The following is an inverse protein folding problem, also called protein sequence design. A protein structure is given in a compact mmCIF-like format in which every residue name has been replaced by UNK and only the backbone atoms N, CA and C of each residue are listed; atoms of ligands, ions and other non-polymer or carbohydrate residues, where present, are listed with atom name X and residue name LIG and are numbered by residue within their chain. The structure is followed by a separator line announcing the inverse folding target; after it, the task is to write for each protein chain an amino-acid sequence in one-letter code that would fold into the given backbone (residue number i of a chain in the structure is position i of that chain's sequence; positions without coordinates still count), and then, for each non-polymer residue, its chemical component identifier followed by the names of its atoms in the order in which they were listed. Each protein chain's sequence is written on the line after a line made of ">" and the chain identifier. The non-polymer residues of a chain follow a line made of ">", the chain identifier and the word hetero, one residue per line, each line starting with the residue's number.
data_IF_689091333770
#
_entry.id   IF_689091333770
#
_cell.length_a   1.000
_cell.length_b   1.000
_cell.length_c   1.000
_cell.angle_alpha   90.00
_cell.angle_beta   90.00
_cell.angle_gamma   90.00
#
_symmetry.space_group_name_H-M   'P 1'
#
loop_
_entity.id
_entity.type
_entity.pdbx_description
1 polymer ?
#
# COMPACT_ATOMS: atom_id res chain seq x y z
N UNK A 1 -33.37 -11.19 19.19
CA UNK A 1 -32.31 -10.48 18.79
C UNK A 1 -31.77 -9.64 17.84
N UNK A 2 -31.76 -8.22 17.63
CA UNK A 2 -31.82 -7.31 16.91
C UNK A 2 -29.90 -7.20 16.32
N UNK A 3 -30.22 -8.15 15.27
CA UNK A 3 -28.62 -8.35 14.80
C UNK A 3 -28.53 -6.74 14.75
N UNK A 4 -27.06 -6.18 15.22
CA UNK A 4 -26.86 -5.05 15.01
C UNK A 4 -26.59 -4.86 13.56
N UNK A 5 -26.17 -4.41 12.40
CA UNK A 5 -25.96 -4.00 11.43
C UNK A 5 -24.03 -4.39 11.89
N UNK A 6 -23.55 -5.02 10.65
CA UNK A 6 -21.81 -4.49 10.67
C UNK A 6 -21.61 -3.46 10.35
N UNK A 7 -20.15 -2.89 11.54
CA UNK A 7 -19.35 -1.77 10.89
C UNK A 7 -18.64 -1.76 9.68
N UNK A 8 -18.26 -0.50 9.12
CA UNK A 8 -17.68 -0.51 7.94
C UNK A 8 -17.91 -1.25 6.71
N UNK A 9 -19.45 -1.20 6.63
CA UNK A 9 -19.84 -2.22 5.67
C UNK A 9 -19.17 -3.76 5.47
N UNK A 10 -19.29 -4.13 6.81
CA UNK A 10 -18.28 -5.51 6.96
C UNK A 10 -19.55 -6.33 6.35
N UNK A 11 -19.00 -7.43 5.35
CA UNK A 11 -19.66 -8.74 4.72
C UNK A 11 -20.32 -9.95 6.32
N UNK A 12 -21.79 -9.60 5.68
CA UNK A 12 -22.62 -10.34 7.06
C UNK A 12 -22.18 -11.75 7.48
N UNK A 13 -21.22 -12.76 6.14
CA UNK A 13 -20.69 -13.48 6.54
C UNK A 13 -19.48 -13.97 6.73
N UNK A 14 -18.18 -13.67 7.48
CA UNK A 14 -16.99 -14.28 7.74
C UNK A 14 -16.54 -15.09 6.90
N UNK A 15 -16.07 -15.48 5.45
CA UNK A 15 -15.27 -16.56 5.00
C UNK A 15 -13.83 -16.48 5.02
N UNK A 16 -13.02 -17.46 4.59
CA UNK A 16 -11.45 -17.63 4.32
C UNK A 16 -11.30 -18.45 2.76
N UNK A 17 -10.37 -17.51 2.34
CA UNK A 17 -10.50 -18.31 1.14
C UNK A 17 -9.52 -19.61 0.63
N UNK A 18 -10.19 -20.70 -0.24
CA UNK A 18 -9.95 -22.17 0.11
C UNK A 18 -8.77 -21.69 -0.13
N UNK A 19 -8.24 -21.20 -0.92
CA UNK A 19 -6.76 -21.25 -1.41
C UNK A 19 -5.53 -20.56 -0.95
N UNK A 20 -6.06 -19.49 -0.34
CA UNK A 20 -5.23 -18.51 0.64
C UNK A 20 -5.45 -18.87 1.88
N UNK A 21 -4.90 -17.71 2.57
CA UNK A 21 -5.57 -17.39 4.59
C UNK A 21 -6.50 -16.30 4.15
N UNK A 22 -6.80 -15.22 3.18
CA UNK A 22 -7.44 -13.86 3.24
C UNK A 22 -8.55 -14.17 3.80
N UNK A 23 -9.46 -13.27 4.36
CA UNK A 23 -10.95 -13.25 4.62
C UNK A 23 -11.55 -12.70 3.29
N UNK A 24 -12.90 -12.44 3.72
CA UNK A 24 -13.71 -12.07 2.50
C UNK A 24 -13.84 -10.32 3.19
N UNK A 25 -13.36 -10.54 4.29
CA UNK A 25 -13.11 -8.93 5.26
C UNK A 25 -12.39 -7.93 4.82
N UNK A 26 -11.37 -8.69 4.14
CA UNK A 26 -10.06 -7.76 3.89
C UNK A 26 -10.79 -6.76 2.83
N UNK A 27 -10.85 -5.30 3.00
CA UNK A 27 -11.09 -4.14 2.03
C UNK A 27 -10.20 -4.15 1.01
N UNK A 28 -10.70 -3.75 0.12
CA UNK A 28 -10.14 -3.26 -1.52
C UNK A 28 -9.47 -1.55 -1.52
N UNK A 29 -8.88 -1.31 -1.88
CA UNK A 29 -8.13 0.03 -2.36
C UNK A 29 -9.32 0.51 -2.79
N UNK A 30 -9.48 2.14 -2.22
CA UNK A 30 -10.11 3.10 -2.61
C UNK A 30 -9.50 4.68 -2.35
N UNK A 31 -10.60 5.57 -2.90
CA UNK A 31 -9.72 6.41 -3.17
C UNK A 31 -9.96 7.42 -1.82
N UNK A 32 -8.32 7.37 -1.30
CA UNK A 32 -8.41 7.71 0.56
C UNK A 32 -8.98 9.36 0.49
N UNK A 33 -8.96 9.59 0.09
CA UNK A 33 -9.51 11.31 0.18
C UNK A 33 -10.98 11.36 0.06
N UNK A 34 -11.55 10.37 0.39
CA UNK A 34 -13.46 10.67 0.85
C UNK A 34 -13.35 9.76 1.99
N UNK A 35 -12.36 9.13 2.58
CA UNK A 35 -12.16 8.54 3.79
C UNK A 35 -13.07 8.83 4.88
N UNK A 36 -14.44 9.12 5.43
CA UNK A 36 -14.87 9.76 6.88
C UNK A 36 -15.25 8.41 7.60
N UNK A 37 -15.66 9.01 8.72
CA UNK A 37 -15.74 7.69 9.94
C UNK A 37 -17.43 7.21 9.78
N UNK A 38 -17.97 7.22 8.89
CA UNK A 38 -19.10 6.85 9.13
C UNK A 38 -18.85 5.71 7.49
N UNK A 39 -17.58 5.77 6.91
CA UNK A 39 -17.97 4.89 5.24
C UNK A 39 -17.70 3.41 5.76
N UNK A 40 -18.44 2.92 4.82
CA UNK A 40 -18.17 1.30 4.50
C UNK A 40 -16.56 1.52 3.02
N UNK A 41 -16.12 0.08 2.79
CA UNK A 41 -15.40 -0.28 1.92
C UNK A 41 -16.28 -1.24 1.14
N UNK A 42 -15.67 -1.32 -0.28
CA UNK A 42 -15.55 -2.58 -0.78
C UNK A 42 -14.87 -3.29 0.15
N UNK A 43 -14.95 -4.84 -0.69
CA UNK A 43 -14.02 -5.92 0.21
C UNK A 43 -13.51 -6.95 -0.96
N UNK A 44 -12.70 -7.58 -0.62
CA UNK A 44 -11.57 -8.26 -2.08
C UNK A 44 -12.83 -9.85 -2.24
N UNK A 45 -13.28 -9.54 -3.49
CA UNK A 45 -14.17 -10.54 -4.39
C UNK A 45 -13.77 -11.78 -4.24
N UNK A 46 -14.97 -13.11 -3.74
CA UNK A 46 -14.62 -14.43 -3.98
C UNK A 46 -15.59 -14.96 -4.45
N UNK A 47 -15.26 -15.93 -5.58
CA UNK A 47 -16.00 -16.72 -6.39
C UNK A 47 -16.83 -17.73 -6.15
N UNK A 48 -17.51 -18.26 -6.73
CA UNK A 48 -18.49 -19.63 -6.95
C UNK A 48 -17.47 -20.53 -6.17
N UNK A 49 -16.61 -21.18 -6.44
CA UNK A 49 -15.39 -21.96 -5.78
C UNK A 49 -14.79 -21.36 -4.40
N UNK A 50 -15.45 -20.30 -3.76
CA UNK A 50 -14.43 -19.84 -2.89
C UNK A 50 -12.92 -19.59 -2.53
N UNK A 51 -12.42 -18.95 -3.78
CA UNK A 51 -11.21 -18.61 -4.21
C UNK A 51 -11.23 -16.87 -4.65
N UNK A 52 -10.40 -16.13 -3.62
CA UNK A 52 -10.85 -14.77 -3.64
C UNK A 52 -9.66 -14.53 -4.86
N UNK A 53 -10.41 -13.02 -5.70
CA UNK A 53 -9.71 -12.30 -6.37
C UNK A 53 -8.34 -12.71 -6.92
N UNK A 54 -7.65 -12.23 -5.65
CA UNK A 54 -5.75 -12.31 -5.46
C UNK A 54 -4.92 -13.42 -5.77
N UNK A 55 -5.78 -14.55 -5.51
CA UNK A 55 -5.27 -15.96 -6.09
C UNK A 55 -5.27 -15.98 -7.51
N UNK A 56 -6.81 -15.55 -7.98
CA UNK A 56 -7.40 -15.80 -9.75
C UNK A 56 -6.51 -14.99 -9.93
N UNK A 57 -5.86 -13.77 -9.81
CA UNK A 57 -4.56 -13.13 -10.81
C UNK A 57 -3.47 -13.59 -10.38
N UNK A 58 -2.90 -14.62 -9.60
CA UNK A 58 -1.46 -14.65 -9.09
C UNK A 58 -1.76 -16.25 -9.76
N UNK A 59 -3.17 -16.94 -10.15
CA UNK A 59 -3.06 -18.31 -10.82
C UNK A 59 -2.11 -17.87 -12.56
N UNK A 60 -2.66 -16.87 -13.28
CA UNK A 60 -2.09 -16.50 -14.55
C UNK A 60 -0.77 -16.27 -14.90
N UNK A 61 -0.10 -16.26 -13.17
CA UNK A 61 1.69 -15.92 -13.49
C UNK A 61 2.11 -17.35 -13.52
N UNK A 62 1.42 -18.50 -13.31
CA UNK A 62 2.44 -19.88 -13.52
C UNK A 62 1.55 -20.73 -14.28
N UNK A 63 0.29 -20.53 -14.75
CA UNK A 63 -0.82 -21.75 -16.03
C UNK A 63 -0.51 -21.85 -17.12
N UNK A 64 0.15 -20.68 -17.83
CA UNK A 64 0.75 -20.20 -18.88
C UNK A 64 -0.58 -18.99 -19.72
N UNK A 65 -0.99 -18.56 -19.04
CA UNK A 65 -2.14 -17.59 -19.13
C UNK A 65 -1.52 -16.55 -19.88
N UNK A 66 0.17 -16.25 -19.00
CA UNK A 66 0.83 -14.93 -19.18
C UNK A 66 1.92 -15.44 -20.11
N UNK A 67 1.97 -14.96 -20.98
CA UNK A 67 3.78 -15.44 -22.01
C UNK A 67 4.50 -14.32 -21.32
N UNK A 68 5.32 -14.62 -20.50
CA UNK A 68 6.45 -13.89 -20.04
C UNK A 68 7.56 -13.35 -21.14
N UNK A 69 7.74 -13.74 -21.96
CA UNK A 69 8.80 -13.01 -23.56
C UNK A 69 7.92 -12.20 -24.11
N UNK A 70 6.26 -12.46 -24.66
CA UNK A 70 5.53 -11.33 -25.05
C UNK A 70 5.76 -10.04 -24.15
N UNK A 71 5.46 -10.25 -23.02
CA UNK A 71 5.24 -9.34 -21.81
C UNK A 71 6.87 -8.14 -21.77
N UNK A 72 7.65 -9.22 -21.88
CA UNK A 72 9.06 -8.39 -22.39
C UNK A 72 9.45 -7.88 -23.15
N UNK A 73 9.02 -7.99 -24.14
CA UNK A 73 8.79 -7.26 -25.89
C UNK A 73 7.92 -6.08 -25.76
N UNK A 74 6.69 -6.37 -25.43
CA UNK A 74 5.80 -5.18 -25.04
C UNK A 74 6.75 -4.28 -24.49
N UNK A 75 7.22 -4.51 -23.21
CA UNK A 75 8.11 -3.44 -22.33
C UNK A 75 9.36 -2.77 -23.20
N UNK A 76 10.11 -3.66 -24.10
CA UNK A 76 11.18 -3.00 -24.57
C UNK A 76 10.95 -2.27 -25.68
N UNK A 77 9.52 -2.72 -26.19
CA UNK A 77 8.63 -1.68 -26.95
C UNK A 77 8.34 -0.26 -26.39
N UNK A 78 7.91 -0.28 -25.29
CA UNK A 78 7.49 0.43 -24.46
C UNK A 78 8.94 1.58 -24.26
N UNK A 79 9.97 1.31 -23.77
CA UNK A 79 11.15 1.78 -22.83
C UNK A 79 11.38 2.56 -24.27
N UNK A 80 11.87 1.88 -25.33
CA UNK A 80 12.32 2.39 -26.59
C UNK A 80 11.87 3.47 -26.72
N UNK A 81 10.42 3.84 -26.61
CA UNK A 81 9.88 4.97 -26.94
C UNK A 81 10.19 6.57 -26.13
N UNK A 82 10.79 6.18 -24.70
CA UNK A 82 11.19 6.71 -23.53
C UNK A 82 12.87 7.15 -23.34
N UNK A 83 13.64 6.31 -23.48
CA UNK A 83 14.74 6.10 -23.42
C UNK A 83 15.48 7.18 -23.56
N UNK A 84 16.23 7.61 -22.52
CA UNK A 84 17.30 8.74 -22.89
C UNK A 84 18.64 8.37 -23.62
N UNK A 85 19.17 9.87 -24.64
CA UNK A 85 20.52 9.46 -25.17
C UNK A 85 21.17 9.83 -24.70
N UNK A 86 21.32 10.68 -23.58
CA UNK A 86 22.57 11.68 -23.24
C UNK A 86 22.28 11.38 -21.99
N UNK A 87 21.58 10.33 -21.03
CA UNK A 87 21.86 9.96 -19.94
C UNK A 87 20.85 11.16 -19.22
N UNK A 88 20.07 11.76 -19.32
CA UNK A 88 18.92 12.43 -18.48
C UNK A 88 17.57 11.46 -17.96
N UNK A 89 17.15 11.76 -16.82
CA UNK A 89 16.07 10.94 -16.27
C UNK A 89 15.37 10.16 -17.26
N UNK A 90 14.61 9.38 -17.81
CA UNK A 90 13.73 9.03 -18.67
C UNK A 90 12.52 8.37 -18.08
N UNK A 91 13.16 7.93 -17.05
CA UNK A 91 11.71 7.23 -16.14
C UNK A 91 11.52 7.48 -14.33
N UNK A 92 10.65 7.49 -14.17
CA UNK A 92 10.55 7.85 -12.30
C UNK A 92 10.02 6.48 -11.76
N UNK A 93 10.87 5.89 -10.48
CA UNK A 93 10.85 5.13 -9.74
C UNK A 93 10.52 5.58 -8.04
N UNK A 94 9.14 5.62 -7.76
CA UNK A 94 9.07 5.66 -6.35
C UNK A 94 9.14 4.39 -5.35
N UNK A 95 10.08 4.69 -4.29
CA UNK A 95 10.36 3.77 -3.66
C UNK A 95 10.74 4.25 -2.62
N UNK A 96 11.20 3.47 -1.28
CA UNK A 96 11.60 3.92 -0.11
C UNK A 96 12.80 3.17 0.13
N UNK A 97 13.86 2.24 -0.81
CA UNK A 97 14.92 1.41 -0.50
C UNK A 97 14.40 0.06 -0.17
N UNK A 98 13.26 -0.13 -0.03
CA UNK A 98 12.67 -1.77 0.09
C UNK A 98 13.13 -2.32 -1.03
N UNK A 99 12.97 -3.73 -1.18
CA UNK A 99 13.59 -4.82 -1.93
C UNK A 99 13.04 -4.30 -3.71
N UNK A 100 11.34 -4.02 -2.94
CA UNK A 100 10.34 -3.67 -4.45
C UNK A 100 11.12 -2.69 -5.64
N UNK A 101 11.16 -1.34 -4.64
CA UNK A 101 12.01 -0.23 -5.26
C UNK A 101 13.11 -0.47 -6.03
N UNK A 102 13.84 -1.13 -4.99
CA UNK A 102 15.55 -1.66 -5.70
C UNK A 102 15.25 -2.57 -6.42
N UNK A 103 14.63 -3.49 -6.80
CA UNK A 103 14.48 -3.91 -8.14
C UNK A 103 13.84 -3.52 -9.32
N UNK A 104 12.90 -2.89 -8.95
CA UNK A 104 12.15 -2.02 -10.27
C UNK A 104 13.41 -0.99 -11.18
N UNK A 105 13.94 0.11 -10.01
CA UNK A 105 14.99 0.73 -10.13
C UNK A 105 16.11 0.35 -11.01
N UNK A 106 16.31 -0.70 -10.41
CA UNK A 106 18.27 -1.29 -10.60
C UNK A 106 18.19 -2.17 -11.92
N UNK A 107 16.99 -3.14 -11.89
CA UNK A 107 16.24 -3.85 -13.15
C UNK A 107 16.49 -2.88 -14.02
N UNK A 108 15.66 -1.83 -14.54
CA UNK A 108 15.11 -0.76 -15.69
C UNK A 108 16.62 -0.36 -15.60
N UNK A 109 17.76 -0.15 -14.75
CA UNK A 109 19.10 0.87 -15.34
C UNK A 109 19.90 -0.32 -15.80
N UNK A 110 20.27 -1.37 -15.63
CA UNK A 110 21.24 -2.37 -15.63
C UNK A 110 20.92 -2.86 -16.68
N UNK A 111 19.98 -3.83 -16.90
CA UNK A 111 19.05 -4.80 -17.96
C UNK A 111 18.68 -4.07 -18.70
N UNK A 112 17.78 -3.09 -18.52
CA UNK A 112 17.61 -2.12 -19.67
C UNK A 112 17.69 -0.10 -20.57
N UNK A 113 18.83 -0.32 -19.97
CA UNK A 113 19.16 1.12 -19.89
C UNK A 113 18.80 2.25 -19.74
N UNK A 114 17.91 2.15 -18.81
CA UNK A 114 17.10 3.06 -18.54
C UNK A 114 17.80 4.51 -17.56
N UNK A 115 17.05 5.50 -16.94
CA UNK A 115 17.87 6.15 -15.82
C UNK A 115 16.84 6.90 -15.21
N UNK A 116 16.76 6.15 -14.34
CA UNK A 116 15.45 5.84 -13.17
C UNK A 116 15.88 7.48 -12.55
N UNK A 117 15.01 8.31 -12.19
CA UNK A 117 14.89 9.24 -10.50
C UNK A 117 14.18 8.26 -9.82
N UNK A 118 14.85 7.90 -9.09
CA UNK A 118 14.15 7.46 -7.75
C UNK A 118 13.36 8.83 -6.84
N UNK A 119 11.86 8.43 -6.32
CA UNK A 119 11.43 9.19 -5.70
C UNK A 119 11.00 8.62 -4.00
N UNK A 120 11.36 9.28 -3.17
CA UNK A 120 10.91 8.39 -1.70
C UNK A 120 9.88 10.02 -0.80
N UNK A 121 8.72 8.71 -0.62
CA UNK A 121 7.59 9.85 0.87
C UNK A 121 8.50 9.27 1.95
N UNK A 122 9.07 9.96 2.72
CA UNK A 122 9.85 9.48 3.96
C UNK A 122 8.31 8.84 4.56
N UNK A 123 9.04 7.92 5.57
CA UNK A 123 7.90 7.19 6.57
C UNK A 123 7.74 8.18 8.16
N UNK A 124 7.14 7.84 8.71
CA UNK A 124 6.25 8.51 9.76
C UNK A 124 7.64 8.76 10.72
N UNK A 125 8.41 7.58 10.91
CA UNK A 125 9.73 7.30 11.80
C UNK A 125 10.92 6.30 10.79
N UNK A 126 11.40 6.52 10.89
CA UNK A 126 12.93 5.58 10.27
C UNK A 126 12.99 4.40 11.02
N UNK A 127 13.25 3.34 10.85
CA UNK A 127 13.79 2.30 11.85
C UNK A 127 15.22 2.28 11.35
N UNK A 128 16.32 2.10 12.04
CA UNK A 128 17.72 2.07 11.68
C UNK A 128 17.70 0.94 10.16
N UNK A 129 17.49 -0.30 10.16
CA UNK A 129 17.69 -1.01 9.00
C UNK A 129 16.78 -0.43 7.57
N UNK A 130 15.70 0.19 8.07
CA UNK A 130 15.09 0.72 6.93
C UNK A 130 16.04 2.04 6.39
N UNK A 131 16.29 2.96 7.45
CA UNK A 131 16.85 3.97 6.58
C UNK A 131 18.99 3.56 6.07
N UNK A 132 19.18 2.16 6.71
CA UNK A 132 20.31 1.73 5.72
C UNK A 132 20.01 0.96 4.64
N UNK A 133 19.44 0.26 4.17
CA UNK A 133 18.75 0.03 3.47
C UNK A 133 18.21 1.07 2.31
N UNK A 134 17.85 1.80 2.82
CA UNK A 134 17.41 3.39 1.46
C UNK A 134 19.08 3.86 1.34
N UNK A 135 19.61 4.36 2.31
CA UNK A 135 21.38 4.44 1.94
C UNK A 135 21.98 3.31 0.83
N UNK A 136 21.99 2.23 1.14
CA UNK A 136 22.63 1.43 0.46
C UNK A 136 22.00 1.26 -0.85
N UNK A 137 20.43 1.73 -1.26
CA UNK A 137 19.78 2.00 -2.27
C UNK A 137 20.38 2.75 -3.44
N UNK A 138 20.59 3.91 -3.00
CA UNK A 138 21.51 5.18 -2.91
C UNK A 138 22.87 5.44 -3.31
N UNK A 139 24.13 4.27 -2.18
CA UNK A 139 25.29 4.73 -2.60
C UNK A 139 26.00 2.90 -3.26
N UNK A 140 25.40 1.81 -2.89
CA UNK A 140 25.76 0.66 -3.68
C UNK A 140 24.97 0.19 -4.44
N UNK A 141 23.98 0.59 -4.96
CA UNK A 141 22.59 0.53 -6.20
C UNK A 141 22.99 1.25 -7.03
N UNK A 142 23.53 2.79 -6.60
CA UNK A 142 23.91 3.58 -7.50
C UNK A 142 22.50 4.07 -7.97
N UNK A 143 21.68 4.78 -7.44
CA UNK A 143 20.52 5.86 -7.83
C UNK A 143 20.43 7.13 -7.45
N UNK A 144 20.23 7.75 -8.21
CA UNK A 144 19.79 8.91 -7.85
C UNK A 144 18.41 9.20 -7.05
N UNK A 145 18.30 10.08 -5.89
CA UNK A 145 16.86 10.06 -4.95
C UNK A 145 16.81 11.61 -4.78
N UNK A 146 15.26 12.01 -4.63
CA UNK A 146 14.24 12.77 -4.32
C UNK A 146 13.74 12.39 -2.97
N UNK A 147 14.29 12.69 -2.04
CA UNK A 147 13.59 12.53 -0.90
C UNK A 147 12.60 13.38 -0.27
N UNK A 148 11.65 12.88 -0.09
CA UNK A 148 10.55 14.29 0.63
C UNK A 148 10.49 13.95 2.35
N UNK A 149 10.86 14.90 3.07
CA UNK A 149 10.52 14.63 4.64
C UNK A 149 9.16 15.45 4.76
N UNK A 150 7.86 15.51 4.86
CA UNK A 150 7.09 16.12 5.16
C UNK A 150 7.28 17.00 6.31
N UNK A 151 6.74 18.09 6.51
CA UNK A 151 6.55 18.89 7.70
C UNK A 151 6.02 18.54 9.11
N UNK A 152 7.05 17.81 10.03
CA UNK A 152 6.70 16.92 11.41
C UNK A 152 5.29 17.33 12.14
N UNK A 153 5.31 18.68 12.01
CA UNK A 153 3.83 19.10 13.01
C UNK A 153 2.97 18.67 12.05
N UNK A 154 2.45 18.81 10.99
CA UNK A 154 1.41 18.60 9.97
C UNK A 154 1.37 17.33 9.95
N UNK A 155 2.41 16.37 9.56
CA UNK A 155 2.38 15.10 9.71
C UNK A 155 1.65 13.95 10.86
N UNK A 156 2.56 14.47 11.63
CA UNK A 156 1.80 13.96 13.33
C UNK A 156 0.28 14.79 13.26
N UNK A 157 0.02 15.55 13.35
CA UNK A 157 -1.62 15.94 13.28
C UNK A 157 -2.14 14.98 12.43
N UNK A 158 -1.82 14.75 10.94
CA UNK A 158 -2.62 14.19 9.98
C UNK A 158 -3.07 12.65 10.21
N UNK A 159 -1.61 12.18 10.96
CA UNK A 159 -1.43 10.87 11.78
C UNK A 159 -2.58 10.69 13.13
N UNK A 160 -2.58 12.09 14.17
CA UNK A 160 -3.14 11.72 15.02
C UNK A 160 -4.69 11.35 14.53
N UNK A 161 -5.07 12.00 13.31
CA UNK A 161 -6.54 12.27 13.32
C UNK A 161 -7.10 11.05 12.75
N UNK A 162 -5.83 10.46 12.07
CA UNK A 162 -6.30 9.23 11.05
C UNK A 162 -6.56 8.20 11.91
N UNK A 163 -5.31 8.41 13.12
CA UNK A 163 -5.97 7.32 14.27
C UNK A 163 -7.12 7.58 14.75
N UNK A 164 -7.26 8.61 15.70
CA UNK A 164 -8.81 9.26 16.16
C UNK A 164 -9.68 8.65 15.38
N UNK A 165 -9.48 9.31 14.46
CA UNK A 165 -11.14 9.19 13.51
C UNK A 165 -11.25 8.31 12.72
N UNK A 166 -10.36 7.41 12.11
CA UNK A 166 -10.49 6.35 11.05
C UNK A 166 -9.82 4.90 11.73
N UNK A 167 -9.44 5.01 12.92
CA UNK A 167 -8.22 3.67 13.27
C UNK A 167 -7.38 3.57 11.97
N UNK A 168 -6.72 4.33 11.58
CA UNK A 168 -5.74 4.21 10.01
C UNK A 168 -4.91 5.17 9.93
N UNK A 169 -3.57 5.62 11.54
CA UNK A 169 -2.95 5.89 11.80
C UNK A 169 -2.10 6.25 10.20
N UNK A 170 -1.66 5.17 9.40
CA UNK A 170 -1.11 5.36 8.01
C UNK A 170 -1.65 6.41 6.94
N UNK A 171 -3.10 6.65 6.94
CA UNK A 171 -3.47 7.07 5.87
C UNK A 171 -2.36 8.43 5.31
N UNK A 172 -2.24 9.53 6.03
CA UNK A 172 -1.40 10.40 5.55
C UNK A 172 0.06 9.97 4.72
N UNK A 173 0.60 8.76 4.85
CA UNK A 173 1.71 7.93 4.29
C UNK A 173 1.10 7.48 2.92
N UNK A 174 0.10 6.68 3.17
CA UNK A 174 -0.58 6.38 1.61
C UNK A 174 -1.25 7.49 0.76
N UNK A 175 -1.30 8.71 1.25
CA UNK A 175 -1.76 9.95 0.57
C UNK A 175 -0.22 10.53 0.21
N UNK A 176 0.50 10.25 0.57
CA UNK A 176 2.28 10.43 0.04
C UNK A 176 2.94 10.11 -1.18
N UNK A 177 2.82 8.88 -0.83
CA UNK A 177 2.86 7.74 -2.08
C UNK A 177 2.16 7.65 -2.58
N UNK A 178 1.11 7.78 -2.76
CA UNK A 178 0.34 7.99 -4.36
C UNK A 178 0.26 8.96 -4.96
N UNK A 179 0.35 10.18 -4.63
CA UNK A 179 0.26 11.53 -5.22
C UNK A 179 1.71 12.38 -5.49
N UNK A 180 2.60 12.03 -4.55
CA UNK A 180 3.78 12.45 -4.29
C UNK A 180 5.10 12.47 -5.86
N UNK A 181 5.05 10.99 -5.75
CA UNK A 181 5.97 10.82 -6.88
C UNK A 181 4.90 11.23 -8.44
N UNK A 182 3.79 11.62 -8.69
CA UNK A 182 3.19 11.81 -9.75
C UNK A 182 3.37 13.70 -9.83
N UNK A 183 3.22 14.47 -8.86
CA UNK A 183 4.00 15.60 -8.63
C UNK A 183 5.02 15.72 -9.03
N UNK A 184 6.58 14.92 -8.62
CA UNK A 184 7.32 15.11 -9.30
C UNK A 184 7.55 14.68 -10.76
N UNK A 185 7.09 13.39 -11.01
CA UNK A 185 7.41 13.85 -12.39
C UNK A 185 6.97 14.65 -13.11
N UNK A 186 5.65 14.99 -13.02
CA UNK A 186 5.47 16.56 -13.57
C UNK A 186 6.32 17.57 -13.44
N UNK A 187 7.05 17.44 -12.54
CA UNK A 187 7.81 18.48 -11.87
C UNK A 187 9.31 18.58 -12.73
N UNK A 188 9.78 17.38 -13.13
CA UNK A 188 11.02 17.40 -13.58
C UNK A 188 10.63 16.85 -14.94
N UNK A 189 9.64 16.75 -15.66
CA UNK A 189 9.37 16.73 -16.94
C UNK A 189 9.63 15.35 -17.28
N UNK A 190 9.00 14.24 -17.00
CA UNK A 190 9.56 12.72 -16.55
C UNK A 190 8.52 12.14 -17.13
N UNK A 191 7.67 11.52 -18.63
CA UNK A 191 6.83 11.22 -19.04
C UNK A 191 6.43 9.59 -18.51
N UNK A 192 7.29 8.62 -17.90
CA UNK A 192 7.26 7.71 -17.48
C UNK A 192 7.18 7.64 -15.99
N UNK A 193 6.84 6.46 -15.31
CA UNK A 193 6.81 6.44 -14.41
C UNK A 193 6.15 4.87 -13.69
N UNK A 194 6.84 4.20 -12.98
CA UNK A 194 7.23 2.49 -13.41
C UNK A 194 6.51 2.23 -11.25
N UNK A 195 6.04 1.79 -11.45
CA UNK A 195 5.04 1.37 -9.91
C UNK A 195 5.70 -0.71 -9.94
N UNK A 196 5.57 -1.10 -8.74
CA UNK A 196 6.30 -2.39 -8.62
C UNK A 196 4.87 -3.21 -9.22
N UNK A 197 4.29 -4.40 -8.11
CA UNK A 197 3.39 -5.06 -8.40
C UNK A 197 2.27 -4.46 -9.33
N UNK A 198 1.44 -5.49 -9.70
CA UNK A 198 -0.01 -4.86 -9.86
C UNK A 198 -1.16 -4.80 -8.80
N UNK A 199 -1.38 -4.35 -8.67
CA UNK A 199 -2.68 -4.24 -7.76
C UNK A 199 -3.42 -5.39 -7.66
N UNK A 200 -3.80 -6.20 -8.87
CA UNK A 200 -4.38 -7.52 -8.68
C UNK A 200 -4.21 -8.57 -7.83
N UNK A 201 -2.44 -8.89 -7.74
CA UNK A 201 -1.84 -9.24 -6.96
C UNK A 201 -2.24 -9.11 -5.43
N UNK A 202 -2.86 -7.97 -4.54
CA UNK A 202 -3.38 -7.22 -3.66
C UNK A 202 -4.91 -7.73 -4.07
N UNK A 203 -5.45 -8.21 -4.97
CA UNK A 203 -6.72 -8.17 -4.88
C UNK A 203 -7.54 -6.83 -4.94
N UNK A 204 -6.92 -6.31 -5.67
CA UNK A 204 -7.63 -5.23 -6.32
C UNK A 204 -8.32 -5.48 -7.89
N UNK A 205 -9.28 -4.78 -7.57
CA UNK A 205 -10.76 -4.90 -8.57
C UNK A 205 -9.47 -4.40 -10.54
N UNK A 206 -9.00 -5.25 -10.81
CA UNK A 206 -7.71 -5.04 -11.84
C UNK A 206 -7.59 -6.12 -12.73
N UNK A 207 -7.86 -6.79 -13.92
CA UNK A 207 -7.90 -7.31 -14.55
C UNK A 207 -6.37 -7.73 -14.95
N UNK A 208 -5.97 -8.90 -15.45
CA UNK A 208 -4.70 -9.14 -15.92
C UNK A 208 -4.18 -8.38 -16.87
N UNK A 209 -5.09 -8.15 -18.22
CA UNK A 209 -4.24 -7.20 -19.05
C UNK A 209 -4.08 -5.83 -18.49
N UNK A 210 -4.48 -5.62 -17.69
CA UNK A 210 -3.98 -4.29 -17.05
C UNK A 210 -2.33 -3.55 -17.15
N UNK A 211 -1.89 -2.91 -17.78
CA UNK A 211 -0.83 -2.80 -17.89
C UNK A 211 -0.36 -1.09 -17.12
N UNK A 212 -1.28 -0.29 -16.57
CA UNK A 212 -1.33 0.76 -16.02
C UNK A 212 -2.60 1.73 -15.61
N UNK A 213 -2.17 2.67 -15.29
CA UNK A 213 -2.84 3.51 -14.17
C UNK A 213 -4.19 4.16 -15.16
N UNK A 214 -5.33 4.07 -14.92
CA UNK A 214 -6.54 4.65 -16.19
C UNK A 214 -6.80 6.13 -15.09
N UNK A 215 -6.44 6.93 -16.45
CA UNK A 215 -7.00 8.28 -15.85
C UNK A 215 -8.42 8.44 -16.38
N UNK A 216 -9.26 8.96 -16.09
CA UNK A 216 -10.96 8.83 -15.95
C UNK A 216 -11.55 9.58 -17.15
N UNK A 217 -10.90 9.12 -17.87
CA UNK A 217 -11.88 9.47 -19.32
C UNK A 217 -12.47 7.89 -20.35
N UNK A 218 -12.58 6.86 -19.10
CA UNK A 218 -12.96 5.79 -19.60
C UNK A 218 -14.56 5.52 -18.88
N UNK A 219 -15.55 6.80 -18.32
CA UNK A 219 -16.97 6.91 -18.01
C UNK A 219 -17.79 7.46 -19.48
N UNK A 220 -17.05 7.63 -20.32
CA UNK A 220 -17.92 7.76 -21.80
C UNK A 220 -19.00 6.92 -22.06
N UNK A 221 -18.37 5.70 -21.71
CA UNK A 221 -18.54 4.35 -22.59
C UNK A 221 -19.62 3.57 -21.41
N UNK A 222 -20.39 4.11 -20.75
CA UNK A 222 -21.60 3.38 -19.57
C UNK A 222 -20.58 2.30 -18.91
N UNK A 223 -19.18 1.71 -19.12
CA UNK A 223 -19.39 0.72 -18.39
C UNK A 223 -18.28 0.65 -17.06
N UNK A 224 -18.67 0.27 -15.54
CA UNK A 224 -18.24 0.68 -14.80
C UNK A 224 -16.30 0.17 -15.06
N UNK A 225 -15.71 1.16 -15.57
CA UNK A 225 -14.32 0.73 -15.96
C UNK A 225 -13.99 0.23 -14.21
N UNK A 226 -13.63 -1.16 -14.61
CA UNK A 226 -12.71 -1.62 -13.83
C UNK A 226 -10.62 -1.53 -13.79
N UNK A 227 -10.30 -1.40 -12.96
CA UNK A 227 -9.32 -0.89 -12.72
C UNK A 227 -8.54 -0.01 -11.61
N UNK A 228 -7.27 -0.15 -11.17
CA UNK A 228 -6.67 1.05 -9.70
C UNK A 228 -6.43 2.70 -10.76
N UNK A 229 -7.11 3.09 -10.00
CA UNK A 229 -7.13 4.58 -10.56
C UNK A 229 -6.20 5.48 -9.61
N UNK A 230 -5.84 6.70 -10.15
CA UNK A 230 -4.89 7.38 -9.03
C UNK A 230 -5.89 8.35 -8.34
N UNK A 231 -6.14 8.35 -7.33
CA UNK A 231 -6.86 9.51 -6.16
C UNK A 231 -7.05 10.59 -6.57
N UNK A 232 -8.13 10.92 -7.52
CA UNK A 232 -8.24 12.56 -7.45
C UNK A 232 -9.94 13.21 -7.04
N UNK A 233 -9.41 14.13 -6.60
CA UNK A 233 -11.05 15.04 -6.22
C UNK A 233 -11.11 16.03 -7.06
N UNK A 234 -12.32 16.26 -7.87
CA UNK A 234 -13.11 16.72 -8.75
C UNK A 234 -12.16 18.07 -9.66
N UNK A 235 -12.44 18.80 -10.91
CA UNK A 235 -11.56 19.67 -11.47
C UNK A 235 -11.79 20.91 -10.55
N UNK A 236 -12.62 20.89 -9.60
CA UNK A 236 -12.51 22.00 -8.61
C UNK A 236 -12.27 21.72 -7.35
N UNK A 237 -11.26 22.56 -6.95
CA UNK A 237 -10.13 21.87 -5.13
C UNK A 237 -11.25 22.56 -4.33
N UNK A 238 -12.62 21.53 -4.05
CA UNK A 238 -13.14 21.76 -3.07
C UNK A 238 -12.94 21.54 -1.67
N UNK A 239 -12.31 21.98 -0.82
CA UNK A 239 -11.97 21.40 0.35
C UNK A 239 -12.90 21.27 1.49
N UNK A 240 -14.14 21.08 1.18
CA UNK A 240 -15.17 20.93 2.16
C UNK A 240 -15.48 19.29 1.64
N UNK A 241 -14.51 18.82 0.30
CA UNK A 241 -15.00 17.07 -0.27
C UNK A 241 -13.77 16.65 0.18
N UNK A 242 -12.76 17.07 0.51
CA UNK A 242 -11.20 16.82 0.72
C UNK A 242 -11.04 16.20 2.31
N UNK A 243 -11.02 14.77 2.49
CA UNK A 243 -10.43 14.21 3.96
C UNK A 243 -9.09 13.72 3.85
N UNK A 244 -8.83 14.47 5.32
CA UNK A 244 -7.56 14.14 5.52
C UNK A 244 -7.54 13.28 6.98
N UNK A 245 -7.36 12.39 7.48
CA UNK A 245 -7.18 12.09 8.70
C UNK A 245 -9.05 11.83 8.93
N UNK A 246 -9.93 11.60 8.37
CA UNK A 246 -11.21 11.68 8.87
C UNK A 246 -11.93 12.82 9.12
N UNK A 247 -11.19 13.94 8.69
CA UNK A 247 -11.56 15.47 9.12
C UNK A 247 -11.67 16.39 7.57
N UNK A 248 -12.44 17.46 7.42
CA UNK A 248 -12.01 18.01 5.70
C UNK A 248 -10.91 18.99 5.95
N UNK A 249 -10.42 19.43 4.85
CA UNK A 249 -9.42 20.16 4.37
C UNK A 249 -9.70 21.64 4.92
N UNK A 250 -10.86 22.12 4.96
CA UNK A 250 -11.21 23.10 5.32
C UNK A 250 -11.41 23.75 6.77
N UNK A 251 -11.68 22.42 7.56
CA UNK A 251 -11.78 22.48 8.98
C UNK A 251 -9.72 22.53 9.59
N UNK A 252 -8.98 22.20 9.00
CA UNK A 252 -7.41 22.26 9.49
C UNK A 252 -6.99 24.12 8.78
N UNK A 253 -7.37 24.45 7.73
CA UNK A 253 -7.58 25.87 6.99
C UNK A 253 -8.03 26.73 8.18
N UNK A 254 -9.01 26.17 8.70
CA UNK A 254 -9.77 27.14 10.09
C UNK A 254 -9.22 27.03 11.39
N UNK A 255 -8.37 26.05 11.48
CA UNK A 255 -7.94 26.15 12.23
C UNK A 255 -5.69 26.78 12.64
N UNK A 256 -5.66 27.10 11.76
CA UNK A 256 -4.36 27.86 11.39
C UNK A 256 -3.39 27.16 10.38
N UNK A 257 -3.59 25.49 10.08
CA UNK A 257 -2.55 25.27 9.16
C UNK A 257 -2.89 25.89 7.60
N UNK A 258 -1.64 26.22 7.04
CA UNK A 258 -1.42 26.74 5.87
C UNK A 258 -2.39 26.37 4.84
N UNK A 259 -2.65 26.28 3.54
CA UNK A 259 -2.40 25.68 2.47
C UNK A 259 -1.05 24.90 2.14
N UNK A 260 -0.42 25.91 2.12
CA UNK A 260 1.46 25.31 1.23
C UNK A 260 1.64 24.32 2.51
N UNK A 261 1.25 23.92 3.95
CA UNK A 261 1.73 22.62 4.83
C UNK A 261 1.05 21.53 4.26
N UNK A 262 -0.39 21.56 3.84
CA UNK A 262 -1.17 20.54 3.27
C UNK A 262 -0.95 20.26 1.72
N UNK A 263 -0.43 20.78 1.16
CA UNK A 263 0.06 20.62 -0.48
C UNK A 263 0.40 19.81 -0.93
N UNK A 264 1.39 19.30 0.28
CA UNK A 264 1.81 17.68 0.18
C UNK A 264 0.83 16.61 -0.39
N UNK A 265 -0.06 16.34 0.98
CA UNK A 265 -1.36 15.87 1.12
C UNK A 265 -2.64 15.86 0.40
N UNK A 266 -2.65 17.17 -0.51
CA UNK A 266 -3.89 17.84 -1.39
C UNK A 266 -3.78 16.13 -2.19
N UNK A 267 -4.58 16.17 -3.04
CA UNK A 267 -5.04 15.41 -4.38
C UNK A 267 -4.15 16.32 -5.62
N UNK A 268 -3.70 15.31 -6.22
CA UNK A 268 -3.44 15.92 -7.96
C UNK A 268 -4.02 16.36 -8.37
N UNK A 269 -3.80 18.27 -9.31
CA UNK A 269 -4.55 18.54 -9.94
C UNK A 269 -4.73 17.66 -11.65
N UNK A 270 -5.67 16.83 -11.59
CA UNK A 270 -6.03 16.11 -12.89
C UNK A 270 -5.91 16.93 -14.38
N UNK A 271 -5.94 18.11 -14.52
CA UNK A 271 -4.96 18.98 -15.37
C UNK A 271 -3.81 18.54 -15.92
N UNK A 272 -2.59 18.79 -14.80
CA UNK A 272 -1.56 18.61 -14.49
C UNK A 272 -1.46 16.96 -15.16
N UNK A 273 -1.91 16.08 -14.48
CA UNK A 273 -2.06 14.33 -14.91
C UNK A 273 -2.41 14.36 -16.83
N UNK A 274 -3.16 15.11 -16.97
CA UNK A 274 -3.80 14.97 -18.30
C UNK A 274 -3.11 15.69 -19.39
N UNK A 275 -2.03 17.18 -19.14
CA UNK A 275 -1.40 17.53 -19.87
C UNK A 275 0.07 17.08 -20.13
N UNK A 276 0.40 16.50 -18.83
CA UNK A 276 2.08 16.18 -18.86
C UNK A 276 1.97 14.92 -20.11
N UNK A 277 1.44 14.45 -20.26
CA UNK A 277 0.91 12.73 -21.07
C UNK A 277 2.06 11.53 -20.27
N UNK A 278 1.84 12.13 -18.57
CA UNK A 278 2.46 11.00 -18.11
C UNK A 278 1.99 9.44 -18.24
N UNK A 279 3.01 8.55 -17.88
CA UNK A 279 2.17 7.10 -18.22
C UNK A 279 2.71 6.43 -16.75
N UNK A 280 1.60 6.09 -16.35
CA UNK A 280 1.84 5.07 -15.08
C UNK A 280 2.08 3.55 -15.16
N UNK A 281 2.79 2.56 -15.33
CA UNK A 281 2.80 1.53 -15.50
C UNK A 281 2.83 0.73 -14.15
N UNK A 282 2.79 -0.54 -14.53
CA UNK A 282 2.68 -1.79 -13.13
C UNK A 282 3.91 -2.20 -13.72
N UNK A 283 5.42 -2.73 -13.50
CA UNK A 283 6.51 -3.15 -14.03
C UNK A 283 6.50 -5.04 -13.74
N UNK A 284 5.77 -5.22 -13.01
CA UNK A 284 4.91 -6.64 -12.71
C UNK A 284 3.82 -7.27 -13.41
N UNK A 285 3.49 -6.22 -14.47
CA UNK A 285 2.85 -6.79 -15.48
C UNK A 285 3.42 -7.02 -16.63
N UNK A 286 4.82 -6.50 -16.90
CA UNK A 286 5.79 -6.81 -17.96
C UNK A 286 6.51 -7.77 -17.27
N UNK A 287 7.03 -7.65 -15.86
CA UNK A 287 8.61 -9.14 -15.74
C UNK A 287 7.66 -9.67 -14.32
N UNK A 288 8.19 -10.86 -14.08
CA UNK A 288 7.53 -11.91 -13.23
C UNK A 288 7.57 -11.33 -11.97
N UNK A 289 6.66 -11.32 -11.49
CA UNK A 289 7.00 -10.35 -10.01
C UNK A 289 6.45 -11.67 -9.08
N UNK A 290 7.92 -11.45 -8.36
CA UNK A 290 8.06 -12.51 -7.14
C UNK A 290 8.64 -11.91 -6.39
N UNK A 291 8.26 -11.45 -4.64
CA UNK A 291 8.67 -10.87 -3.89
C UNK A 291 9.72 -11.15 -3.55
N UNK A 292 9.89 -12.83 -3.26
CA UNK A 292 10.97 -13.37 -2.43
C UNK A 292 12.16 -13.12 -3.58
N UNK A 293 12.00 -12.96 -4.54
CA UNK A 293 12.93 -12.82 -6.00
C UNK A 293 13.92 -11.80 -5.81
N UNK A 294 12.46 -10.65 -5.68
CA UNK A 294 12.83 -9.26 -5.53
C UNK A 294 13.94 -8.98 -4.28
N UNK A 295 13.60 -9.71 -2.70
CA UNK A 295 14.44 -9.72 -1.80
C UNK A 295 15.75 -10.19 -2.40
N UNK A 296 15.68 -11.46 -3.15
CA UNK A 296 17.24 -11.96 -3.13
C UNK A 296 17.93 -11.11 -4.18
N UNK A 297 17.04 -10.32 -5.41
CA UNK A 297 17.91 -9.59 -6.01
C UNK A 297 18.12 -8.07 -5.39
N UNK A 298 17.75 -7.68 -4.25
CA UNK A 298 18.33 -6.31 -3.84
C UNK A 298 19.10 -7.03 -2.85
N UNK A 299 19.41 -8.42 -2.26
CA UNK A 299 20.66 -8.60 -1.33
C UNK A 299 21.91 -8.46 -2.58
N UNK A 300 21.54 -8.88 -3.31
CA UNK A 300 22.85 -9.07 -4.54
C UNK A 300 23.54 -7.69 -5.36
N UNK A 301 22.45 -7.13 -5.37
CA UNK A 301 22.57 -5.78 -6.10
C UNK A 301 22.52 -4.39 -5.18
N UNK A 302 22.27 -4.21 -3.87
CA UNK A 302 22.01 -3.13 -3.11
C UNK A 302 22.78 -3.57 -2.42
N UNK A 303 22.82 -4.74 -1.38
CA UNK A 303 23.69 -4.33 -0.17
C UNK A 303 22.33 -4.38 0.84
N UNK A 304 21.34 -4.94 0.30
CA UNK A 304 19.85 -5.27 0.86
C UNK A 304 19.95 -5.86 2.20
N UNK A 305 19.45 -5.44 3.08
CA UNK A 305 19.88 -6.13 5.02
C UNK A 305 18.02 -6.89 5.24
N UNK A 306 18.02 -7.64 6.02
CA UNK A 306 16.84 -8.02 7.17
C UNK A 306 16.58 -7.55 8.37
N UNK A 307 16.16 -7.20 8.71
CA UNK A 307 15.80 -7.32 10.26
C UNK A 307 16.59 -8.69 11.07
N UNK A 308 17.30 -8.56 12.26
CA UNK A 308 17.74 -9.40 12.52
C UNK A 308 16.93 -10.33 13.46
N UNK A 309 15.53 -9.77 13.58
CA UNK A 309 14.45 -10.61 14.17
C UNK A 309 13.02 -10.21 13.49
N UNK A 310 12.42 -11.24 13.66
CA UNK A 310 10.95 -11.25 12.62
C UNK A 310 10.49 -9.88 13.07
N UNK A 311 9.49 -8.98 12.41
CA UNK A 311 8.43 -8.30 12.72
C UNK A 311 7.38 -8.69 13.18
N UNK A 312 7.04 -7.95 14.47
CA UNK A 312 5.66 -8.26 14.90
C UNK A 312 4.46 -8.22 14.66
N UNK A 313 3.83 -9.44 14.71
CA UNK A 313 2.71 -9.73 13.86
C UNK A 313 2.60 -10.36 12.54
N UNK A 314 3.91 -10.29 12.36
CA UNK A 314 4.20 -11.76 11.48
C UNK A 314 6.08 -12.79 11.74
N UNK A 315 6.08 -13.72 10.68
CA UNK A 315 7.53 -14.49 10.52
C UNK A 315 8.20 -14.28 10.07
N UNK A 316 7.71 -12.24 8.97
CA UNK A 316 8.98 -12.35 7.92
C UNK A 316 9.60 -11.31 8.77
N UNK A 317 11.01 -11.10 7.70
CA UNK A 317 11.74 -10.10 8.13
C UNK A 317 12.70 -9.15 7.29
N UNK A 318 11.95 -9.23 5.77
CA UNK A 318 12.36 -8.51 5.00
C UNK A 318 11.54 -7.77 4.17
N UNK A 319 10.33 -7.74 4.69
CA UNK A 319 9.18 -6.69 4.22
C UNK A 319 8.93 -5.38 5.28
N UNK A 320 8.55 -4.24 5.12
CA UNK A 320 8.29 -3.02 5.37
C UNK A 320 9.27 -2.89 6.71
N UNK A 321 10.28 -2.62 6.02
CA UNK A 321 11.24 -2.48 7.11
C UNK A 321 11.52 -0.62 7.49
N UNK A 322 11.13 -0.10 7.09
CA UNK A 322 11.31 1.77 6.87
C UNK A 322 10.61 2.38 7.83
N UNK A 323 9.55 2.16 8.45
CA UNK A 323 9.08 2.81 9.44
C UNK A 323 8.57 2.05 10.39
N UNK A 324 8.83 2.80 12.01
CA UNK A 324 8.59 1.96 13.55
C UNK A 324 7.52 1.78 13.76
N UNK A 325 6.18 3.22 13.01
CA UNK A 325 4.87 2.57 13.34
C UNK A 325 4.08 2.08 12.00
N UNK A 326 5.11 1.08 11.10
CA UNK A 326 4.57 -0.43 10.71
C UNK A 326 3.04 -1.06 11.35
N UNK A 327 4.15 -1.22 12.20
CA UNK A 327 2.98 -2.13 13.46
C UNK A 327 1.88 -2.23 13.31
N UNK A 328 1.58 -0.50 13.71
CA UNK A 328 0.28 -0.52 14.06
C UNK A 328 -0.30 0.02 13.26
N UNK A 329 -0.42 0.10 11.87
CA UNK A 329 -1.23 -0.48 11.19
C UNK A 329 -1.88 -1.40 10.36
N UNK A 330 -0.55 -2.34 10.51
CA UNK A 330 -1.50 -4.41 10.37
C UNK A 330 -2.36 -4.13 12.00
N UNK A 331 -1.80 -3.71 13.07
CA UNK A 331 -2.44 -4.02 14.15
C UNK A 331 -4.25 -3.35 14.43
N UNK A 332 -4.13 -1.98 14.00
CA UNK A 332 -5.57 -1.66 13.59
C UNK A 332 -6.34 -2.35 12.42
N UNK A 333 -5.82 -2.43 11.42
CA UNK A 333 -6.03 -3.53 10.55
C UNK A 333 -7.07 -4.91 10.89
N UNK A 334 -6.10 -5.52 12.30
CA UNK A 334 -6.45 -6.81 13.17
C UNK A 334 -7.69 -6.20 13.43
N UNK A 335 -7.80 -5.37 14.06
CA UNK A 335 -9.20 -4.58 14.73
C UNK A 335 -10.07 -4.45 14.34
N UNK A 336 -9.87 -4.04 12.98
CA UNK A 336 -11.03 -2.88 12.19
C UNK A 336 -11.68 -4.42 11.13
N UNK A 337 -10.82 -5.41 10.92
CA UNK A 337 -11.14 -6.35 9.80
C UNK A 337 -10.93 -7.42 10.26
N UNK A 338 -10.18 -7.86 11.64
CA UNK A 338 -10.38 -9.50 11.79
C UNK A 338 -9.17 -10.07 11.45
N UNK A 339 -7.96 -9.55 10.36
CA UNK A 339 -6.81 -9.75 10.19
C UNK A 339 -5.70 -8.82 10.07
N UNK A 340 -4.38 -9.64 10.17
CA UNK A 340 -3.62 -8.57 10.70
C UNK A 340 -2.33 -9.00 9.34
N UNK A 341 -1.05 -9.09 9.91
CA UNK A 341 0.14 -8.92 8.94
C UNK A 341 0.40 -9.83 8.50
N UNK A 342 0.49 -11.27 9.45
CA UNK A 342 0.63 -12.73 9.08
C UNK A 342 -0.34 -13.25 7.95
N UNK A 343 -1.66 -12.69 8.14
CA UNK A 343 -2.11 -13.36 7.30
C UNK A 343 -2.15 -12.95 5.51
N UNK A 344 -1.53 -11.28 5.53
CA UNK A 344 -1.01 -11.07 4.22
C UNK A 344 0.04 -11.25 3.66
N UNK A 345 1.02 -11.83 4.74
CA UNK A 345 2.31 -12.17 4.28
C UNK A 345 2.30 -13.75 3.90
N UNK A 346 1.40 -14.59 4.72
CA UNK A 346 1.30 -15.62 4.06
C UNK A 346 0.18 -16.14 3.41
N UNK A 347 -0.51 -15.55 2.66
CA UNK A 347 -1.48 -15.20 1.49
C UNK A 347 -0.83 -14.72 0.65
N UNK A 348 0.76 -14.07 0.01
CA UNK A 348 1.45 -13.41 -0.76
C UNK A 348 2.06 -14.93 -0.66
N UNK A 349 2.50 -15.26 -0.09
CA UNK A 349 3.52 -16.13 0.09
C UNK A 349 2.66 -17.82 -0.83
N UNK A 350 2.09 -17.86 -0.36
CA UNK A 350 0.80 -19.11 -0.66
C UNK A 350 0.63 -19.16 -1.96
N UNK A 351 -0.09 -17.94 -2.63
CA UNK A 351 -0.42 -17.57 -3.95
C UNK A 351 1.10 -17.54 -5.08
N UNK A 352 2.74 -17.28 -4.56
CA UNK A 352 3.62 -17.38 -5.05
C UNK A 352 3.98 -18.78 -5.17
N UNK A 353 3.63 -19.87 -4.16
CA UNK A 353 4.09 -21.23 -4.31
C UNK A 353 5.14 -21.38 -3.40
N UNK A 354 5.54 -20.60 -2.17
CA UNK A 354 6.18 -21.05 -1.44
C UNK A 354 5.98 -21.61 -0.21
N UNK A 355 4.40 -21.58 0.60
CA UNK A 355 4.42 -22.21 1.55
C UNK A 355 2.97 -22.79 1.28
N UNK A 356 2.87 -24.13 1.74
CA UNK A 356 0.98 -24.59 1.65
C UNK A 356 0.39 -23.80 2.54
N UNK A 357 -1.21 -23.96 2.19
CA UNK A 357 -1.99 -23.27 2.82
C UNK A 357 -1.90 -23.83 4.24
N UNK A 358 -1.65 -24.70 4.49
CA UNK A 358 -1.58 -25.73 5.64
C UNK A 358 -0.62 -24.64 6.99
N UNK A 359 0.99 -24.56 6.16
CA UNK A 359 1.56 -23.72 6.79
C UNK A 359 1.12 -22.38 6.89
N UNK A 360 0.14 -21.85 5.98
CA UNK A 360 -0.20 -20.29 6.30
C UNK A 360 -1.13 -20.19 7.34
N UNK A 361 -1.83 -21.32 7.43
CA UNK A 361 -3.10 -21.15 8.57
C UNK A 361 -2.03 -21.20 9.77
N UNK A 362 -0.99 -22.05 10.19
CA UNK A 362 -0.11 -22.02 11.37
C UNK A 362 0.41 -21.22 11.68
N UNK A 363 1.16 -20.31 10.61
CA UNK A 363 1.59 -19.13 10.61
C UNK A 363 0.60 -18.26 10.86
N UNK A 364 -0.88 -18.18 10.62
CA UNK A 364 -1.44 -16.81 10.61
C UNK A 364 -2.00 -17.06 12.54
N UNK A 365 -2.48 -18.29 12.57
CA UNK A 365 -2.50 -18.61 14.36
C UNK A 365 -1.76 -18.43 15.24
N UNK A 366 -0.51 -18.43 14.77
CA UNK A 366 0.37 -18.45 15.77
C UNK A 366 1.20 -16.49 16.27
N UNK A 367 1.15 -15.81 14.93
CA UNK A 367 1.52 -14.21 15.18
C UNK A 367 0.40 -13.28 14.70
N UNK A 368 -0.79 -13.88 13.75
CA UNK A 368 -1.87 -12.60 13.79
C UNK A 368 -2.42 -12.19 15.14
N UNK A 369 -2.75 -10.82 15.15
CA UNK A 369 -3.12 -9.90 16.22
C UNK A 369 -1.98 -10.17 17.03
N UNK A 370 -0.52 -10.45 17.34
CA UNK A 370 0.47 -9.76 18.22
C UNK A 370 0.85 -8.20 18.01
N UNK A 371 0.49 -7.71 18.92
CA UNK A 371 0.50 -6.19 19.64
C UNK A 371 1.48 -5.56 19.26
N UNK A 372 2.10 -4.66 18.38
CA UNK A 372 3.53 -4.21 17.94
C UNK A 372 3.96 -3.41 19.75
N UNK A 373 4.70 -3.93 20.24
CA UNK A 373 5.13 -3.37 21.34
C UNK A 373 6.51 -2.60 21.54
N UNK A 374 7.67 -3.07 20.39
CA UNK A 374 8.97 -2.33 19.70
C UNK A 374 9.07 -1.06 19.85
N UNK A 375 8.19 -0.54 19.16
CA UNK A 375 7.98 0.82 19.10
C UNK A 375 6.51 2.07 19.23
N UNK A 376 5.91 0.92 20.38
CA UNK A 376 4.70 1.72 20.84
C UNK A 376 4.88 2.75 21.64
N UNK A 377 6.21 3.24 22.47
CA UNK A 377 6.34 4.35 22.90
C UNK A 377 6.52 5.56 22.54
N UNK A 378 7.32 5.39 20.91
CA UNK A 378 7.30 6.35 19.89
C UNK A 378 6.62 6.20 19.58
N UNK A 379 5.59 5.66 18.97
CA UNK A 379 3.80 5.77 18.36
C UNK A 379 2.73 6.53 19.23
N UNK A 380 2.92 6.57 20.65
CA UNK A 380 2.04 7.45 21.26
C UNK A 380 2.63 8.92 21.25
N UNK A 381 4.21 8.78 21.29
CA UNK A 381 4.59 9.98 21.48
C UNK A 381 4.60 11.31 20.43
N UNK A 382 4.50 10.43 19.24
CA UNK A 382 4.89 10.93 17.37
C UNK A 382 2.95 11.20 17.26
N UNK A 383 1.99 10.21 17.51
CA UNK A 383 0.81 10.43 17.46
C UNK A 383 -0.06 11.58 18.73
N UNK A 384 0.95 12.00 19.10
CA UNK A 384 0.34 12.83 20.71
C UNK A 384 -0.87 12.23 21.48
N UNK A 385 -1.04 10.87 21.91
CA UNK A 385 -1.71 10.25 22.91
C UNK A 385 -1.44 9.69 23.84
N UNK A 386 -1.63 9.51 24.93
CA UNK A 386 -1.68 8.72 25.96
C UNK A 386 -2.12 7.11 25.85
N UNK A 387 -1.66 6.20 26.40
CA UNK A 387 -1.63 5.29 26.16
C UNK A 387 -3.08 4.86 26.62
N UNK A 388 -3.65 4.76 27.43
CA UNK A 388 -5.43 5.07 28.01
C UNK A 388 -6.61 5.05 26.72
N UNK A 389 -5.94 6.65 26.13
CA UNK A 389 -6.74 6.90 24.86
C UNK A 389 -6.38 5.86 23.31
N UNK A 390 -5.04 5.53 23.50
CA UNK A 390 -5.05 4.68 22.43
C UNK A 390 -5.88 3.34 22.65
N UNK A 391 -6.21 2.78 23.77
CA UNK A 391 -7.16 1.46 24.14
C UNK A 391 -8.41 1.70 23.77
N UNK A 392 -8.65 3.15 24.36
CA UNK A 392 -9.98 3.53 24.60
C UNK A 392 -10.35 4.19 22.68
N UNK A 393 -9.18 4.00 21.90
CA UNK A 393 -9.87 4.14 20.58
C UNK A 393 -9.90 2.91 19.78
N UNK A 394 -8.83 2.37 19.95
CA UNK A 394 -8.91 0.61 19.69
C UNK A 394 -10.33 0.14 19.89
N UNK A 395 -10.94 -0.29 20.90
CA UNK A 395 -11.89 -0.82 21.46
C UNK A 395 -13.22 0.19 20.90
N UNK A 396 -13.30 0.89 20.82
CA UNK A 396 -14.61 1.63 19.79
C UNK A 396 -14.37 0.77 18.40
N UNK A 397 -13.43 0.64 17.95
CA UNK A 397 -13.46 0.21 16.26
C UNK A 397 -13.82 -1.25 16.24
N UNK A 398 -13.89 -1.89 17.46
CA UNK A 398 -14.48 -3.45 17.36
C UNK A 398 -15.24 -3.75 16.50
N UNK A 399 -15.84 -4.17 15.75
CA UNK A 399 -16.55 -4.54 15.16
C UNK A 399 -17.24 -5.92 16.29
N UNK A 400 -19.10 -6.52 16.42
CA UNK A 400 -19.39 -6.85 17.30
C UNK A 400 -19.26 -8.55 16.76
N UNK A 401 -19.90 -8.33 15.19
CA UNK A 401 -19.83 -9.75 14.09
C UNK A 401 -18.47 -10.00 14.41
N UNK A 402 -16.69 -9.36 14.68
CA UNK A 402 -15.96 -10.04 14.34
C UNK A 402 -15.47 -10.44 16.21
N UNK A 403 -15.91 -9.03 16.63
CA UNK A 403 -15.00 -9.24 18.00
C UNK A 403 -15.89 -10.12 19.45
N UNK A 404 -15.46 -10.79 19.76
CA UNK A 404 -16.57 -11.41 21.13
C UNK A 404 -15.41 -10.86 22.43
N UNK A 405 -16.47 -10.15 23.45
CA UNK A 405 -15.32 -9.97 24.64
C UNK A 405 -15.75 -10.50 25.72
N UNK A 406 -14.57 -11.71 26.33
CA UNK A 406 -14.44 -12.68 27.60
C UNK A 406 -13.90 -12.26 28.58
N UNK A 407 -14.68 -11.76 29.52
CA UNK A 407 -13.93 -11.52 30.47
C UNK A 407 -13.46 -9.74 30.37
N UNK A 408 -12.11 -9.54 30.67
CA UNK A 408 -11.12 -8.74 30.38
C UNK A 408 -10.28 -9.09 28.79
N UNK A 409 -10.84 -10.05 27.94
CA UNK A 409 -10.04 -10.17 27.20
C UNK A 409 -10.81 -10.33 25.63
N UNK A 410 -10.34 -9.43 24.64
CA UNK A 410 -11.19 -9.26 23.21
C UNK A 410 -10.76 -10.55 22.35
N UNK A 411 -11.74 -11.57 21.78
CA UNK A 411 -11.75 -12.79 20.78
C UNK A 411 -11.94 -12.29 19.49
N UNK A 412 -11.50 -12.99 18.63
CA UNK A 412 -11.79 -12.77 17.37
C UNK A 412 -13.22 -14.24 17.12
N UNK A 413 -14.12 -14.16 16.77
CA UNK A 413 -15.06 -15.47 16.43
C UNK A 413 -14.85 -15.58 15.42
N UNK A 414 -13.88 -15.63 14.31
CA UNK A 414 -13.75 -16.12 13.25
C UNK A 414 -11.83 -16.45 13.21
N UNK A 415 -11.59 -17.32 12.90
CA UNK A 415 -10.81 -17.82 12.65
C UNK A 415 -9.96 -18.62 11.18
N UNK A 416 -9.01 -18.27 10.83
CA UNK A 416 -8.86 -19.42 9.47
C UNK A 416 -8.56 -21.11 9.78
N UNK A 417 -8.99 -21.97 9.29
CA UNK A 417 -8.52 -22.92 9.45
C UNK A 417 -8.26 -23.62 7.83
#
# INVERSE_FOLDING_TARGET
>A
MIRQEPKYGLPQEVKFCKRCVIPNTRPTASNEYTHQVARGHDYIEFDEEGVCSACRFCDAKFDGTINWKEREEELCALLDKYRSKDGSYDCLVPGSGGKDSVYASHILKTKYNMHPLTVTWAPHLYTDIGWKNFQNWIHIAGHDNYLFTPNGEVHRLLTKNAFLNLLHPFQPFILGQKTFPIKMAARFGIPLVFYGPSPGENGGNTPITQNRYILKEAESTGHKSSGFRLDYVDDTTDYDKIYLGGKKVSEYLKAGVSEGDLSPYLPLDPRLARESGIEFHFLGYYLKWIPQECYYYAVENAGFETNPMRTEGTYTKYVSLDDKTDGFFYYTTYIKFGYGRATQDAASEIRHRHITREEGVALVNRFDGEFPKKYFKEFLEYADITEEKFWETVDTFRDPLLWKKEGDTWQLRYKVS
#
